data_IF_969323631200
#
_entry.id   IF_969323631200
#
_cell.length_a   1.000
_cell.length_b   1.000
_cell.length_c   1.000
_cell.angle_alpha   90.00
_cell.angle_beta   90.00
_cell.angle_gamma   90.00
#
_symmetry.space_group_name_H-M   'P 1'
#
loop_
_entity.id
_entity.type
_entity.pdbx_description
1 polymer ?
#
# COMPACT_ATOMS: atom_id res chain seq x y z
N UNK A 1 29.80 18.71 -9.85
CA UNK A 1 28.15 18.17 -10.18
C UNK A 1 27.77 16.54 -9.94
N UNK A 2 27.25 16.16 -8.51
CA UNK A 2 27.14 14.87 -8.64
C UNK A 2 25.75 14.66 -9.56
N UNK A 3 26.45 13.46 -10.36
CA UNK A 3 25.06 13.12 -11.27
C UNK A 3 24.20 12.49 -10.65
N UNK A 4 22.80 13.24 -10.67
CA UNK A 4 21.60 12.10 -9.58
C UNK A 4 21.44 11.07 -9.87
N UNK A 5 22.24 10.30 -10.70
CA UNK A 5 21.88 8.52 -11.16
C UNK A 5 22.92 7.83 -10.19
N UNK A 6 24.47 8.49 -9.31
CA UNK A 6 24.96 8.20 -8.41
C UNK A 6 23.96 8.19 -7.39
N UNK A 7 23.55 9.29 -6.72
CA UNK A 7 22.72 9.08 -5.55
C UNK A 7 21.83 8.29 -5.50
N UNK A 8 20.77 7.72 -6.39
CA UNK A 8 20.09 6.91 -6.63
C UNK A 8 20.44 5.58 -6.49
N UNK A 9 21.69 5.02 -6.76
CA UNK A 9 22.59 3.95 -7.55
C UNK A 9 22.69 3.56 -5.88
N UNK A 10 23.21 4.54 -5.25
CA UNK A 10 23.96 4.49 -3.81
C UNK A 10 22.57 3.81 -2.56
N UNK A 11 21.76 4.19 -2.94
CA UNK A 11 20.39 4.05 -2.09
C UNK A 11 19.38 2.47 -2.53
N UNK A 12 19.91 1.95 -3.57
CA UNK A 12 19.42 0.91 -4.18
C UNK A 12 20.38 -0.28 -3.86
N UNK A 13 21.16 -0.31 -2.93
CA UNK A 13 22.38 -1.31 -2.70
C UNK A 13 21.69 -2.32 -1.65
N UNK A 14 20.64 -2.36 -1.50
CA UNK A 14 19.85 -3.08 -0.32
C UNK A 14 18.42 -3.41 -0.52
N UNK A 15 17.16 -2.55 -1.39
CA UNK A 15 16.35 -2.57 -1.62
C UNK A 15 15.91 -3.74 -1.75
N UNK A 16 14.85 -4.54 -1.50
CA UNK A 16 14.00 -5.59 -1.77
C UNK A 16 12.98 -5.71 -2.31
N UNK A 17 11.93 -6.10 -3.16
CA UNK A 17 10.66 -5.44 -3.55
C UNK A 17 9.93 -6.29 -2.97
N UNK A 18 9.37 -5.44 -2.21
CA UNK A 18 7.78 -6.17 -1.57
C UNK A 18 6.49 -6.59 -2.58
N UNK A 19 6.07 -7.68 -2.37
CA UNK A 19 5.12 -8.32 -3.58
C UNK A 19 3.85 -7.67 -3.22
N UNK A 20 2.92 -7.20 -3.78
CA UNK A 20 1.51 -6.77 -3.84
C UNK A 20 1.17 -7.49 -4.48
N UNK A 21 0.16 -7.86 -4.13
CA UNK A 21 -0.86 -8.70 -4.53
C UNK A 21 -2.05 -7.82 -5.15
N UNK A 22 -2.06 -8.98 -6.07
CA UNK A 22 -3.60 -8.23 -7.10
C UNK A 22 -4.72 -8.80 -6.58
N UNK A 23 -5.87 -7.84 -6.43
CA UNK A 23 -6.95 -8.15 -6.35
C UNK A 23 -7.77 -8.78 -7.36
N UNK A 24 -7.41 -7.75 -8.74
CA UNK A 24 -8.24 -8.65 -9.52
C UNK A 24 -7.16 -8.62 -10.74
N UNK A 25 -7.31 -9.89 -11.63
CA UNK A 25 -6.50 -10.24 -12.68
C UNK A 25 -6.08 -8.73 -13.57
N UNK A 26 -7.15 -7.90 -13.67
CA UNK A 26 -6.54 -6.91 -14.68
C UNK A 26 -5.57 -6.14 -14.30
N UNK A 27 -5.43 -5.87 -12.83
CA UNK A 27 -4.47 -5.37 -12.12
C UNK A 27 -3.16 -5.21 -11.75
N UNK A 28 -2.80 -6.91 -12.87
CA UNK A 28 -1.52 -7.12 -12.67
C UNK A 28 -0.28 -5.96 -12.99
N UNK A 29 -0.51 -5.32 -14.17
CA UNK A 29 0.51 -4.28 -14.32
C UNK A 29 0.47 -3.39 -13.42
N UNK A 30 -0.55 -2.84 -13.22
CA UNK A 30 -0.92 -1.62 -11.73
C UNK A 30 0.10 -1.98 -10.97
N UNK A 31 -0.18 -3.25 -9.89
CA UNK A 31 0.62 -3.75 -9.14
C UNK A 31 2.39 -3.95 -9.65
N UNK A 32 2.85 -3.95 -10.60
CA UNK A 32 3.65 -4.27 -10.54
C UNK A 32 4.66 -2.44 -10.90
N UNK A 33 4.03 -1.61 -11.11
CA UNK A 33 3.89 0.30 -11.26
C UNK A 33 4.50 -0.04 -9.57
N UNK A 34 3.62 -0.41 -9.05
CA UNK A 34 3.73 0.05 -7.68
C UNK A 34 4.44 -0.45 -7.03
N UNK A 35 4.97 -2.01 -7.20
CA UNK A 35 6.04 -2.64 -6.78
C UNK A 35 7.29 -1.79 -6.88
N UNK A 36 7.96 -1.01 -8.46
CA UNK A 36 8.91 -0.88 -8.86
C UNK A 36 8.65 0.76 -8.06
N UNK A 37 7.68 1.72 -8.07
CA UNK A 37 7.46 2.72 -7.50
C UNK A 37 7.97 2.58 -5.73
N UNK A 38 7.71 1.65 -5.27
CA UNK A 38 7.95 1.28 -3.72
C UNK A 38 9.43 0.86 -3.52
N UNK A 39 10.07 0.53 -4.53
CA UNK A 39 11.66 -0.04 -4.50
C UNK A 39 12.38 1.55 -4.83
N UNK A 40 11.99 2.76 -5.55
CA UNK A 40 12.78 3.39 -5.50
C UNK A 40 12.39 3.91 -4.44
N UNK A 41 11.36 4.12 -3.33
CA UNK A 41 11.05 4.73 -2.23
C UNK A 41 9.93 5.28 -2.17
N UNK A 42 8.88 5.06 -3.14
CA UNK A 42 7.55 5.63 -3.20
C UNK A 42 6.96 4.71 -2.26
N UNK A 43 5.87 5.25 -1.13
CA UNK A 43 5.11 4.47 -0.56
C UNK A 43 3.68 4.23 -0.99
N UNK A 44 3.61 5.03 -2.48
CA UNK A 44 1.82 4.48 -3.20
C UNK A 44 1.45 3.05 -2.95
N UNK A 45 -0.16 3.13 -2.53
CA UNK A 45 -0.37 1.56 -2.46
C UNK A 45 -1.29 1.41 -3.43
N UNK A 46 -1.61 0.64 -4.09
CA UNK A 46 -2.42 -0.08 -5.03
C UNK A 46 -3.57 0.43 -4.88
N UNK A 47 -4.63 0.43 -3.55
CA UNK A 47 -5.79 1.40 -3.54
C UNK A 47 -5.79 2.85 -3.79
N UNK A 48 -4.40 3.85 -4.02
CA UNK A 48 -4.02 5.01 -4.49
C UNK A 48 -4.50 5.08 -5.87
N UNK A 49 -3.68 3.72 -6.44
CA UNK A 49 -3.79 3.91 -8.22
C UNK A 49 -4.77 3.55 -8.48
N UNK A 50 -4.88 2.55 -7.91
CA UNK A 50 -6.88 2.24 -8.22
C UNK A 50 -7.48 3.50 -8.61
N UNK A 51 -7.79 4.07 -7.57
CA UNK A 51 -8.49 5.76 -7.24
C UNK A 51 -7.99 6.59 -8.47
N UNK A 52 -6.51 6.66 -9.29
CA UNK A 52 -6.10 7.78 -9.80
C UNK A 52 -6.42 7.13 -11.39
N UNK A 53 -6.22 6.11 -11.38
CA UNK A 53 -5.77 5.54 -12.85
C UNK A 53 -7.52 4.19 -13.47
N UNK A 54 -8.16 4.71 -13.73
CA UNK A 54 -9.10 3.57 -14.19
C UNK A 54 -8.87 2.52 -14.96
N UNK A 55 -8.84 1.49 -14.80
CA UNK A 55 -8.23 0.28 -15.53
C UNK A 55 -9.71 -0.41 -16.51
N UNK A 56 -9.49 -1.17 -17.58
CA UNK A 56 -11.05 -1.61 -17.99
C UNK A 56 -10.75 -3.61 -17.65
N UNK A 57 -11.83 -4.03 -17.51
CA UNK A 57 -11.56 -5.53 -17.15
C UNK A 57 -11.20 -6.29 -17.72
N UNK A 58 -11.03 -5.68 -18.89
CA UNK A 58 -9.63 -6.37 -19.96
C UNK A 58 -8.39 -6.50 -19.75
N UNK A 59 -7.85 -6.06 -18.96
CA UNK A 59 -6.63 -5.82 -18.63
C UNK A 59 -6.09 -4.60 -19.02
N UNK A 60 -4.96 -4.24 -18.39
CA UNK A 60 -3.85 -3.22 -18.76
C UNK A 60 -3.31 -3.46 -20.27
N UNK A 61 -3.07 -2.64 -21.69
CA UNK A 61 -2.27 -2.83 -22.21
C UNK A 61 -0.79 -2.38 -22.23
N UNK A 62 -0.06 -2.96 -22.64
CA UNK A 62 1.71 -2.15 -22.76
C UNK A 62 1.54 -0.44 -22.26
N UNK A 63 1.25 0.05 -23.84
CA UNK A 63 0.76 1.49 -24.06
C UNK A 63 0.09 2.27 -22.60
N UNK A 64 -0.91 1.81 -22.12
CA UNK A 64 -1.73 2.00 -20.99
C UNK A 64 -0.73 2.19 -19.72
N UNK A 65 -0.17 0.98 -19.70
CA UNK A 65 1.16 1.07 -18.64
C UNK A 65 2.12 1.75 -18.97
N UNK A 66 2.63 2.18 -19.89
CA UNK A 66 4.05 3.28 -20.07
C UNK A 66 3.55 4.56 -19.68
N UNK A 67 1.52 4.62 -19.91
CA UNK A 67 1.14 6.01 -19.61
C UNK A 67 1.14 6.21 -18.13
N UNK A 68 0.77 5.22 -17.76
CA UNK A 68 0.10 5.29 -16.17
C UNK A 68 1.74 5.23 -15.39
N UNK A 69 2.65 4.39 -15.40
CA UNK A 69 4.09 4.65 -15.06
C UNK A 69 4.58 5.88 -15.89
N UNK A 70 4.38 6.97 -16.82
CA UNK A 70 4.82 8.04 -16.78
C UNK A 70 4.32 9.25 -15.86
N UNK A 71 2.95 8.24 -15.99
CA UNK A 71 1.86 10.10 -15.05
C UNK A 71 2.58 9.83 -13.69
N UNK A 72 3.00 7.99 -13.33
CA UNK A 72 3.25 8.43 -11.74
C UNK A 72 4.58 8.96 -11.46
N UNK A 73 5.75 9.65 -12.33
CA UNK A 73 6.98 10.34 -12.45
C UNK A 73 7.99 9.20 -12.57
N UNK A 74 7.35 8.02 -13.62
CA UNK A 74 8.82 7.60 -13.55
C UNK A 74 8.80 7.37 -15.06
N UNK A 75 10.36 7.34 -15.52
CA UNK A 75 10.58 7.23 -17.06
C UNK A 75 10.68 5.91 -17.10
N UNK A 76 9.70 5.40 -18.30
CA UNK A 76 9.33 3.96 -18.79
C UNK A 76 10.24 3.92 -20.01
N UNK A 77 10.82 2.86 -20.50
CA UNK A 77 11.21 2.49 -21.83
C UNK A 77 10.87 1.14 -21.93
N UNK A 78 10.35 0.83 -23.54
CA UNK A 78 9.54 -0.53 -23.56
C UNK A 78 10.49 -1.28 -24.42
N UNK A 79 11.03 -2.12 -24.50
CA UNK A 79 12.19 -2.72 -25.25
C UNK A 79 11.93 -4.32 -25.38
N UNK A 80 12.26 -4.63 -26.75
CA UNK A 80 12.65 -6.40 -26.96
C UNK A 80 14.01 -6.87 -26.52
N UNK A 81 14.07 -7.69 -25.84
CA UNK A 81 15.28 -8.55 -25.83
C UNK A 81 15.17 -9.98 -25.89
N UNK A 82 16.00 -11.02 -25.64
CA UNK A 82 16.03 -12.02 -25.74
C UNK A 82 16.42 -12.67 -24.14
N UNK A 83 15.66 -13.76 -23.16
CA UNK A 83 16.04 -14.12 -22.33
C UNK A 83 17.30 -14.04 -21.41
N UNK A 84 18.07 -14.71 -22.77
CA UNK A 84 19.84 -14.44 -22.16
C UNK A 84 20.20 -12.99 -21.76
N UNK A 85 19.90 -12.10 -22.47
CA UNK A 85 20.18 -10.46 -21.89
C UNK A 85 19.97 -9.98 -20.80
N UNK A 86 18.81 -10.69 -20.34
CA UNK A 86 18.00 -10.14 -19.31
C UNK A 86 18.77 -9.88 -17.79
N UNK A 87 20.31 -10.44 -17.61
CA UNK A 87 20.88 -10.29 -16.81
C UNK A 87 21.77 -9.17 -17.35
N UNK A 88 21.93 -8.41 -18.09
CA UNK A 88 22.35 -7.39 -18.72
C UNK A 88 22.23 -6.23 -18.42
N UNK A 89 20.72 -6.16 -18.17
CA UNK A 89 19.89 -4.96 -18.85
C UNK A 89 19.39 -4.53 -17.21
N UNK A 90 18.54 -3.51 -16.91
CA UNK A 90 18.34 -2.68 -15.92
C UNK A 90 17.49 -3.25 -15.13
N UNK A 91 18.20 -3.63 -14.08
CA UNK A 91 17.11 -4.47 -12.65
C UNK A 91 16.87 -3.68 -11.67
N UNK A 92 15.70 -3.62 -11.04
CA UNK A 92 14.39 -4.12 -11.39
C UNK A 92 13.52 -3.94 -12.83
N UNK A 93 12.93 -4.61 -13.56
CA UNK A 93 12.20 -4.32 -14.54
C UNK A 93 11.02 -5.30 -14.56
N UNK A 94 9.90 -4.80 -15.32
CA UNK A 94 8.77 -5.80 -15.93
C UNK A 94 9.10 -6.48 -17.19
N UNK A 95 8.54 -7.46 -16.96
CA UNK A 95 8.03 -8.34 -17.95
C UNK A 95 6.53 -8.86 -18.38
N UNK A 96 6.72 -8.65 -19.98
CA UNK A 96 5.59 -9.72 -20.28
C UNK A 96 5.74 -10.82 -19.96
N UNK A 97 4.62 -11.56 -19.78
CA UNK A 97 4.32 -12.85 -19.14
C UNK A 97 3.26 -13.78 -19.93
N UNK A 98 3.78 -14.68 -20.65
CA UNK A 98 2.38 -15.82 -21.28
C UNK A 98 1.21 -15.31 -22.01
N UNK A 99 2.12 -14.00 -23.10
CA UNK A 99 0.68 -12.96 -23.64
C UNK A 99 0.08 -12.61 -22.92
N UNK A 100 -0.84 -12.23 -21.72
CA UNK A 100 -1.26 -12.18 -20.86
C UNK A 100 -1.24 -11.11 -19.28
N UNK A 101 -0.09 -11.76 -19.53
CA UNK A 101 0.40 -10.98 -17.51
C UNK A 101 1.42 -10.37 -17.71
N UNK A 102 1.61 -10.04 -16.26
CA UNK A 102 3.18 -8.94 -16.04
C UNK A 102 3.55 -8.91 -15.05
N UNK A 103 4.78 -9.48 -15.09
CA UNK A 103 5.78 -10.03 -13.86
C UNK A 103 6.69 -9.22 -13.47
N UNK A 104 7.34 -9.02 -12.58
CA UNK A 104 8.43 -7.91 -11.97
C UNK A 104 9.32 -8.85 -12.15
N UNK A 105 10.90 -8.67 -13.00
CA UNK A 105 11.81 -9.33 -12.67
C UNK A 105 12.66 -8.68 -11.30
N UNK A 106 12.93 -9.04 -10.09
CA UNK A 106 13.90 -8.34 -9.30
C UNK A 106 15.46 -8.31 -9.08
N UNK A 107 16.18 -9.53 -9.80
CA UNK A 107 17.24 -9.44 -9.93
C UNK A 107 17.47 -11.01 -10.81
N UNK A 108 18.64 -11.49 -11.40
CA UNK A 108 18.90 -12.98 -12.30
C UNK A 108 20.39 -13.08 -10.57
N UNK A 109 20.28 -14.10 -10.32
CA UNK A 109 21.56 -14.29 -9.21
C UNK A 109 22.05 -15.98 -9.82
N UNK A 110 23.28 -16.34 -10.42
CA UNK A 110 23.36 -17.50 -10.39
C UNK A 110 22.62 -18.58 -11.78
N UNK A 111 22.01 -17.92 -12.65
CA UNK A 111 21.24 -18.50 -13.25
C UNK A 111 19.71 -19.04 -13.21
N UNK A 112 19.55 -18.16 -11.70
CA UNK A 112 18.29 -18.13 -11.18
C UNK A 112 17.32 -16.58 -11.38
N UNK A 113 16.13 -16.38 -12.01
CA UNK A 113 15.22 -15.42 -11.64
C UNK A 113 14.74 -15.33 -10.53
N UNK A 114 14.82 -14.12 -9.42
CA UNK A 114 13.86 -13.70 -8.93
C UNK A 114 12.89 -12.89 -9.40
N UNK A 115 11.75 -13.34 -9.25
CA UNK A 115 10.12 -13.09 -10.08
C UNK A 115 9.21 -12.31 -8.61
N UNK A 116 8.80 -11.35 -9.09
CA UNK A 116 7.28 -10.79 -8.15
C UNK A 116 5.97 -10.84 -9.28
N UNK A 117 5.39 -12.05 -8.71
CA UNK A 117 4.15 -12.04 -9.69
C UNK A 117 3.06 -11.36 -9.07
N UNK A 118 2.04 -10.61 -9.07
CA UNK A 118 1.23 -9.90 -8.77
C UNK A 118 0.18 -10.91 -8.13
N UNK A 119 0.04 -11.91 -8.81
CA UNK A 119 -1.15 -13.15 -8.45
C UNK A 119 -0.51 -14.76 -7.60
N UNK A 120 0.78 -14.25 -7.68
CA UNK A 120 1.60 -15.95 -6.79
C UNK A 120 2.17 -15.39 -6.14
N UNK A 121 2.58 -14.32 -6.22
CA UNK A 121 3.99 -13.47 -4.87
C UNK A 121 4.73 -13.98 -5.55
N UNK A 122 6.22 -13.84 -4.43
CA UNK A 122 7.61 -14.29 -5.26
C UNK A 122 8.09 -15.62 -5.37
N UNK A 123 8.52 -15.48 -7.20
CA UNK A 123 8.88 -16.46 -7.70
C UNK A 123 10.48 -16.76 -7.75
N UNK A 124 10.62 -18.05 -7.97
CA UNK A 124 12.10 -18.42 -8.18
C UNK A 124 12.65 -19.39 -9.53
N UNK A 125 12.64 -18.91 -10.51
CA UNK A 125 12.43 -19.88 -11.77
C UNK A 125 14.21 -19.53 -12.24
N UNK A 126 14.57 -20.97 -12.57
CA UNK A 126 15.43 -20.79 -13.79
C UNK A 126 15.32 -20.40 -14.83
N UNK A 127 16.36 -19.70 -15.44
CA UNK A 127 16.72 -19.28 -16.98
C UNK A 127 16.01 -20.05 -17.71
N UNK A 128 15.81 -20.93 -17.59
CA UNK A 128 15.35 -22.30 -18.90
C UNK A 128 13.94 -21.88 -18.87
N UNK A 129 13.54 -21.83 -17.37
CA UNK A 129 11.83 -22.10 -17.29
C UNK A 129 11.38 -20.54 -17.48
N UNK A 130 11.96 -19.41 -17.21
CA UNK A 130 11.71 -18.15 -17.62
C UNK A 130 11.42 -17.83 -18.98
N UNK A 131 12.37 -18.35 -19.89
CA UNK A 131 12.74 -18.37 -21.03
C UNK A 131 11.29 -18.60 -22.01
N UNK A 132 10.32 -19.66 -21.31
CA UNK A 132 9.21 -20.40 -21.77
C UNK A 132 8.18 -19.41 -21.84
N UNK A 133 8.54 -18.51 -20.54
CA UNK A 133 7.09 -17.48 -20.40
C UNK A 133 7.47 -16.65 -21.17
N UNK A 134 8.36 -15.88 -20.92
CA UNK A 134 9.28 -14.74 -21.26
C UNK A 134 8.49 -14.04 -22.78
N UNK A 135 8.04 -13.27 -23.01
CA UNK A 135 7.45 -13.28 -24.61
C UNK A 135 8.38 -12.48 -24.89
N UNK A 136 9.42 -12.41 -24.46
CA UNK A 136 10.64 -11.01 -25.19
C UNK A 136 10.38 -9.61 -25.34
N UNK A 137 9.28 -9.25 -24.58
CA UNK A 137 8.63 -7.87 -23.93
C UNK A 137 9.29 -7.29 -22.79
N UNK A 138 9.75 -6.35 -22.39
CA UNK A 138 10.04 -6.06 -21.32
C UNK A 138 9.48 -4.60 -21.22
N UNK A 139 9.74 -3.67 -19.74
CA UNK A 139 9.63 -2.42 -19.52
C UNK A 139 11.22 -2.01 -18.51
N UNK A 140 11.93 -1.33 -18.69
CA UNK A 140 12.57 -0.60 -17.94
C UNK A 140 11.82 0.71 -17.15
N UNK A 141 12.09 1.16 -16.09
CA UNK A 141 12.02 1.63 -15.35
C UNK A 141 12.49 1.97 -14.35
N UNK A 142 12.82 3.50 -14.16
CA UNK A 142 13.74 4.33 -13.53
C UNK A 142 12.64 5.22 -13.17
N UNK A 143 12.87 6.06 -12.08
CA UNK A 143 12.71 7.39 -11.39
C UNK A 143 12.98 8.68 -12.68
N UNK A 144 11.91 8.90 -12.93
CA UNK A 144 12.33 10.71 -13.50
C UNK A 144 12.44 11.47 -13.21
N UNK A 145 12.86 12.74 -13.78
CA UNK A 145 12.70 13.98 -13.29
C UNK A 145 11.81 14.51 -12.02
N UNK A 146 10.39 14.13 -12.46
CA UNK A 146 9.22 14.16 -11.80
C UNK A 146 8.96 13.31 -10.72
N UNK A 147 9.49 12.13 -10.26
CA UNK A 147 9.24 11.53 -9.57
C UNK A 147 9.63 12.04 -7.96
N UNK A 148 8.07 12.11 -7.53
CA UNK A 148 8.78 12.85 -5.62
C UNK A 148 8.21 11.61 -4.61
N UNK A 149 8.97 10.93 -3.98
CA UNK A 149 8.44 9.62 -3.61
C UNK A 149 7.49 9.97 -2.38
N UNK A 150 5.89 9.74 -2.05
CA UNK A 150 5.03 10.47 -1.53
C UNK A 150 5.58 9.29 -0.03
N UNK A 151 5.86 10.46 0.80
CA UNK A 151 6.10 10.59 1.96
C UNK A 151 4.44 10.47 2.33
N UNK A 152 4.20 9.10 2.84
CA UNK A 152 2.64 9.02 3.41
C UNK A 152 3.08 9.47 4.99
N UNK A 153 2.58 10.82 5.77
CA UNK A 153 2.59 10.94 6.57
C UNK A 153 1.19 10.65 7.79
N UNK A 154 1.96 9.76 8.71
CA UNK A 154 1.14 8.79 9.19
C UNK A 154 -0.13 9.43 9.90
N UNK A 155 -1.32 9.17 9.35
CA UNK A 155 -2.28 9.71 9.97
C UNK A 155 -2.70 9.27 11.57
N UNK A 156 -2.80 10.57 12.39
CA UNK A 156 -3.52 10.36 13.79
C UNK A 156 -2.18 9.62 14.55
N UNK A 157 -1.20 10.63 15.31
CA UNK A 157 -0.63 9.66 16.42
C UNK A 157 -1.72 9.73 17.36
N UNK A 158 -2.13 8.87 17.79
CA UNK A 158 -3.46 8.81 19.28
C UNK A 158 -3.08 9.79 20.51
N UNK A 159 -1.17 10.35 20.49
CA UNK A 159 -1.15 11.19 21.27
C UNK A 159 -1.61 12.17 21.58
N UNK A 160 -2.54 12.55 20.06
CA UNK A 160 -3.19 14.00 19.43
C UNK A 160 -4.48 13.82 19.76
N UNK A 161 -5.02 12.79 20.07
CA UNK A 161 -6.39 12.51 20.83
C UNK A 161 -6.42 12.19 22.25
N UNK A 162 -5.39 12.73 23.04
CA UNK A 162 -5.42 12.60 23.88
C UNK A 162 -4.86 14.24 24.14
N UNK A 163 -5.82 14.97 23.91
CA UNK A 163 -5.56 16.28 24.38
C UNK A 163 -6.23 16.30 25.48
N UNK A 164 -5.68 16.45 26.87
CA UNK A 164 -5.80 17.18 28.47
C UNK A 164 -7.18 16.82 28.62
N UNK A 165 -7.73 15.75 28.99
CA UNK A 165 -8.99 15.36 29.79
C UNK A 165 -8.18 15.54 31.65
N UNK A 166 -8.10 17.10 31.88
CA UNK A 166 -7.48 17.74 32.98
C UNK A 166 -9.27 17.75 33.57
N UNK A 167 -9.67 16.56 34.27
CA UNK A 167 -11.69 17.11 35.29
C UNK A 167 -11.73 15.69 35.34
N UNK A 168 -11.03 14.19 35.29
CA UNK A 168 -11.80 13.04 35.77
C UNK A 168 -11.06 12.67 37.22
N UNK A 169 -11.20 13.85 38.09
CA UNK A 169 -11.06 13.34 39.41
C UNK A 169 -12.02 14.23 40.50
N UNK A 170 -13.31 14.05 40.25
CA UNK A 170 -14.51 14.80 41.94
C UNK A 170 -15.28 13.31 41.29
N UNK A 171 -15.33 12.41 42.05
CA UNK A 171 -16.22 11.51 42.39
C UNK A 171 -16.14 10.13 42.94
N UNK A 172 -15.14 9.81 43.39
CA UNK A 172 -14.48 8.70 44.07
C UNK A 172 -13.75 9.16 45.31
N UNK A 173 -14.21 9.92 46.47
CA UNK A 173 -13.90 9.74 47.70
C UNK A 173 -15.10 9.60 48.42
N UNK A 174 -15.42 8.37 49.26
CA UNK A 174 -15.71 8.32 50.58
C UNK A 174 -16.92 6.99 50.69
N UNK A 175 -16.31 5.86 50.71
CA UNK A 175 -16.83 4.89 51.28
C UNK A 175 -15.44 4.43 52.69
N UNK A 176 -16.13 4.86 53.90
CA UNK A 176 -15.59 4.80 55.12
C UNK A 176 -16.19 4.84 55.85
N UNK A 177 -16.53 3.58 56.93
CA UNK A 177 -18.21 3.60 58.30
C UNK A 177 -17.44 4.02 59.42
N UNK A 178 -18.69 5.00 59.86
CA UNK A 178 -18.68 5.41 61.46
C UNK A 178 -20.35 4.92 61.37
N UNK A 179 -20.12 4.11 62.23
CA UNK A 179 -21.97 3.73 63.18
C UNK A 179 -21.95 5.08 63.56
N UNK A 180 -23.34 5.75 63.88
CA UNK A 180 -23.53 6.11 65.54
C UNK A 180 -25.16 6.38 65.23
N UNK A 181 -25.74 5.99 66.17
CA UNK A 181 -27.33 5.98 66.34
C UNK A 181 -28.17 7.12 66.93
N UNK A 182 -29.40 7.66 66.54
CA UNK A 182 -30.60 7.65 66.87
C UNK A 182 -31.81 8.10 65.75
N UNK A 183 -32.68 7.37 65.89
CA UNK A 183 -33.79 8.20 65.39
C UNK A 183 -34.74 9.27 66.55
N UNK A 184 -35.83 9.58 66.39
CA UNK A 184 -36.82 9.08 65.19
C UNK A 184 -37.68 10.03 64.79
N UNK A 185 -38.78 9.37 64.24
CA UNK A 185 -40.04 10.33 63.40
C UNK A 185 -40.83 10.69 62.29
N UNK A 186 -41.24 9.99 61.32
CA UNK A 186 -42.72 10.47 61.18
C UNK A 186 -42.79 11.98 59.90
N UNK A 187 -43.30 11.59 59.12
CA UNK A 187 -44.03 12.74 57.81
C UNK A 187 -44.52 12.43 56.69
N UNK A 188 -45.81 11.92 56.06
CA UNK A 188 -46.60 11.63 55.40
C UNK A 188 -46.00 11.88 53.40
N UNK A 189 -46.17 11.08 52.95
CA UNK A 189 -46.48 11.49 51.48
C UNK A 189 -47.94 11.50 51.06
N UNK A 190 -48.00 12.74 50.75
CA UNK A 190 -49.59 12.68 50.07
C UNK A 190 -49.22 13.57 49.13
N UNK A 191 -49.65 13.54 47.92
CA UNK A 191 -50.54 14.68 46.70
C UNK A 191 -49.17 14.92 45.38
N UNK A 192 -49.46 14.92 44.05
CA UNK A 192 -51.03 14.33 43.94
C UNK A 192 -50.09 14.33 42.21
N UNK A 193 -50.70 13.53 41.37
CA UNK A 193 -51.44 13.56 39.99
C UNK A 193 -51.10 15.02 39.09
N UNK A 194 -50.59 14.82 38.01
CA UNK A 194 -51.47 14.23 36.60
C UNK A 194 -50.24 14.00 35.54
N UNK A 195 -50.28 13.14 34.42
CA UNK A 195 -51.23 12.69 33.32
C UNK A 195 -50.68 13.99 32.39
N UNK A 196 -49.92 13.55 31.54
CA UNK A 196 -51.39 13.32 29.96
C UNK A 196 -49.90 13.14 28.84
N UNK A 197 -49.93 11.86 28.55
CA UNK A 197 -49.59 11.50 26.89
C UNK A 197 -51.01 11.43 26.44
N UNK A 198 -51.85 11.79 25.06
CA UNK A 198 -51.07 10.15 24.03
C UNK A 198 -50.73 10.72 22.77
N UNK A 199 -50.35 9.63 22.56
CA UNK A 199 -50.57 8.77 20.96
C UNK A 199 -51.40 9.88 19.83
N UNK A 200 -50.61 9.18 18.58
CA UNK A 200 -50.87 8.23 17.47
C UNK A 200 -50.88 8.82 16.11
N UNK A 201 -50.15 7.57 15.47
CA UNK A 201 -50.41 7.08 14.08
C UNK A 201 -49.15 7.68 13.27
#
# INVERSE_FOLDING_TARGET
MIDTTSVHQLLSNRAHIVPIMQTEAAECGLACLVMIARYHGDKIDLAQVRRRFNISLRGVRLERLVQIGRAMGLDVRAMRAEPEYLKELGQPCILHWDMSHFVVLERVVRGVALLHDPARGTLRLPMSELGKHFTGVLLELQPGTRFEPSVETPALSLRSLTGRIFGLKRGLVRACPRFCVTGPQAGDCHLTRRHHEPTHT
#
